data_IF_398307480052
#
_entry.id   IF_398307480052
#
_cell.length_a   1.000
_cell.length_b   1.000
_cell.length_c   1.000
_cell.angle_alpha   90.00
_cell.angle_beta   90.00
_cell.angle_gamma   90.00
#
_symmetry.space_group_name_H-M   'P 1'
#
loop_
_entity.id
_entity.type
_entity.pdbx_description
1 polymer ?
#
# COMPACT_ATOMS: atom_id res chain seq x y z
N UNK A 1 15.93 -16.46 37.94
CA UNK A 1 14.36 -15.60 37.68
C UNK A 1 13.46 -15.83 38.07
N UNK A 2 12.39 -14.77 38.31
CA UNK A 2 10.93 -15.08 39.27
C UNK A 2 9.95 -15.51 38.21
N UNK A 3 9.23 -16.53 38.34
CA UNK A 3 8.06 -16.84 37.65
C UNK A 3 7.22 -15.63 37.23
N UNK A 4 6.82 -15.06 38.42
CA UNK A 4 5.91 -13.80 38.67
C UNK A 4 6.43 -12.58 37.40
N UNK A 5 7.93 -12.48 37.33
CA UNK A 5 8.68 -11.43 36.71
C UNK A 5 8.42 -11.85 35.06
N UNK A 6 8.87 -13.15 34.60
CA UNK A 6 8.77 -13.88 33.27
C UNK A 6 7.55 -14.13 33.05
N UNK A 7 6.20 -14.05 33.68
CA UNK A 7 4.85 -14.07 33.69
C UNK A 7 4.49 -12.55 32.90
N UNK A 8 4.38 -11.22 33.93
CA UNK A 8 4.56 -9.84 33.64
C UNK A 8 5.36 -9.13 32.24
N UNK A 9 6.35 -9.41 32.21
CA UNK A 9 6.92 -9.02 31.29
C UNK A 9 6.51 -10.04 29.79
N UNK A 10 6.04 -10.98 29.82
CA UNK A 10 6.00 -12.07 28.92
C UNK A 10 4.19 -11.37 28.16
N UNK A 11 3.56 -11.21 29.10
CA UNK A 11 1.72 -10.79 29.36
C UNK A 11 2.18 -9.55 28.62
N UNK A 12 2.90 -8.34 29.30
CA UNK A 12 2.71 -7.26 28.92
C UNK A 12 3.42 -7.34 27.02
N UNK A 13 4.29 -7.62 27.14
CA UNK A 13 4.73 -7.63 25.70
C UNK A 13 3.94 -8.25 24.39
N UNK A 14 2.91 -9.32 24.68
CA UNK A 14 2.35 -10.18 24.22
C UNK A 14 1.05 -9.47 23.76
N UNK A 15 0.67 -8.56 24.76
CA UNK A 15 -0.50 -7.64 24.10
C UNK A 15 0.00 -6.95 22.98
N UNK A 16 1.32 -5.92 23.27
CA UNK A 16 1.33 -4.58 22.91
C UNK A 16 1.74 -5.65 21.07
N UNK A 17 2.47 -6.43 21.04
CA UNK A 17 2.76 -7.54 19.89
C UNK A 17 1.66 -7.65 19.31
N UNK A 18 0.21 -8.20 20.28
CA UNK A 18 -1.00 -8.32 19.35
C UNK A 18 -2.01 -6.97 19.09
N UNK A 19 -1.70 -6.44 19.44
CA UNK A 19 -1.89 -4.87 19.17
C UNK A 19 -1.53 -4.33 17.77
N UNK A 20 -0.02 -4.10 17.81
CA UNK A 20 0.23 -3.90 16.63
C UNK A 20 0.57 -5.17 15.61
N UNK A 21 0.28 -6.41 15.47
CA UNK A 21 -0.28 -7.14 14.00
C UNK A 21 -1.35 -6.39 14.25
N UNK A 22 -2.96 -6.35 14.98
CA UNK A 22 -4.30 -5.59 14.22
C UNK A 22 -4.03 -4.34 13.71
N UNK A 23 -3.08 -3.28 14.48
CA UNK A 23 -2.79 -2.23 13.43
C UNK A 23 -1.96 -2.52 11.79
N UNK A 24 -1.29 -3.32 12.24
CA UNK A 24 -0.51 -3.51 10.52
C UNK A 24 -1.29 -4.47 9.88
N UNK A 25 -2.57 -5.11 10.25
CA UNK A 25 -3.37 -6.01 9.42
C UNK A 25 -4.59 -4.98 8.82
N UNK A 26 -4.77 -4.20 10.14
CA UNK A 26 -5.99 -3.39 9.45
C UNK A 26 -5.12 -2.25 8.39
N UNK A 27 -3.91 -1.45 8.37
CA UNK A 27 -3.36 -0.90 7.33
C UNK A 27 -2.92 -1.72 6.07
N UNK A 28 -3.24 -3.06 6.13
CA UNK A 28 -2.58 -3.55 4.58
C UNK A 28 -4.30 -3.78 4.09
N UNK A 29 -5.53 -3.81 5.05
CA UNK A 29 -6.62 -3.42 4.58
C UNK A 29 -7.25 -2.18 3.76
N UNK A 30 -6.70 -1.27 4.44
CA UNK A 30 -7.26 0.26 4.38
C UNK A 30 -6.48 1.21 3.88
N UNK A 31 -5.30 1.04 3.37
CA UNK A 31 -4.28 1.50 2.24
C UNK A 31 -4.89 0.83 0.79
N UNK A 32 -4.78 1.41 -0.19
CA UNK A 32 -5.23 0.46 -1.33
C UNK A 32 -3.61 0.30 -2.01
N UNK A 33 -3.62 -0.90 -1.95
CA UNK A 33 -1.81 -1.60 -2.54
C UNK A 33 -2.46 -3.13 -3.67
N UNK A 34 -3.45 -2.12 -4.77
CA UNK A 34 -4.11 -3.27 -5.96
C UNK A 34 -3.58 -2.17 -7.11
N UNK A 35 -3.30 -3.51 -7.79
CA UNK A 35 -3.42 -2.73 -9.29
C UNK A 35 -4.33 -2.07 -9.48
N UNK A 36 -4.22 -0.68 -10.08
CA UNK A 36 -5.42 -0.06 -11.07
C UNK A 36 -5.41 0.27 -12.21
N UNK A 37 -6.27 -0.46 -13.17
CA UNK A 37 -6.71 -0.28 -14.13
C UNK A 37 -6.96 1.33 -15.04
N UNK A 38 -5.76 1.48 -15.74
CA UNK A 38 -6.08 3.12 -16.47
C UNK A 38 -6.43 2.88 -17.82
N UNK A 39 -8.00 3.69 -18.09
CA UNK A 39 -8.57 3.73 -19.51
C UNK A 39 -8.27 5.13 -20.13
N UNK A 40 -7.71 4.69 -21.48
CA UNK A 40 -7.35 6.09 -22.07
C UNK A 40 -8.30 6.51 -23.31
N UNK A 41 -8.75 7.71 -23.63
CA UNK A 41 -9.77 8.18 -24.41
C UNK A 41 -11.05 6.89 -24.50
N UNK A 42 -11.15 6.05 -23.38
CA UNK A 42 -12.34 5.14 -23.39
C UNK A 42 -12.17 4.16 -23.78
N UNK A 43 -10.85 3.60 -24.22
CA UNK A 43 -10.88 2.33 -24.71
C UNK A 43 -10.45 1.54 -23.37
N UNK A 44 -11.82 1.12 -22.84
CA UNK A 44 -11.57 -0.24 -21.86
C UNK A 44 -10.97 -1.92 -23.01
N UNK A 45 -11.02 -1.65 -23.65
CA UNK A 45 -10.60 -3.03 -24.31
C UNK A 45 -8.99 -3.45 -24.32
N UNK A 46 -7.95 -2.44 -24.01
CA UNK A 46 -6.97 -2.67 -23.65
C UNK A 46 -6.43 -1.71 -22.66
N UNK A 47 -6.67 -1.79 -21.18
CA UNK A 47 -6.92 -1.04 -20.03
C UNK A 47 -4.49 -1.34 -19.65
N UNK A 48 -4.09 -0.40 -19.08
CA UNK A 48 -3.11 -0.50 -18.97
C UNK A 48 -3.53 -0.72 -17.05
N UNK A 49 -2.81 -1.99 -17.15
CA UNK A 49 -2.41 -2.40 -15.41
C UNK A 49 -1.19 -2.16 -14.72
N UNK A 50 -1.34 -1.35 -13.87
CA UNK A 50 -0.16 -0.70 -13.34
C UNK A 50 -0.31 -0.72 -11.71
N UNK A 51 0.60 -0.71 -10.37
CA UNK A 51 0.34 -0.71 -9.21
C UNK A 51 0.03 0.19 -8.47
N UNK A 52 -0.84 0.76 -7.96
CA UNK A 52 -1.26 2.26 -7.60
C UNK A 52 0.01 2.51 -6.22
N UNK A 53 -0.09 3.88 -6.46
CA UNK A 53 0.41 4.45 -5.45
C UNK A 53 1.80 5.36 -6.39
N UNK A 54 2.15 5.44 -7.74
CA UNK A 54 2.75 6.39 -8.38
C UNK A 54 1.71 7.56 -8.69
N UNK A 55 2.67 8.59 -9.27
CA UNK A 55 2.37 9.94 -10.26
C UNK A 55 1.50 8.76 -11.47
N UNK A 56 0.50 9.68 -11.99
CA UNK A 56 -0.32 8.83 -12.99
C UNK A 56 0.57 9.56 -14.62
N UNK A 57 1.38 10.50 -14.52
CA UNK A 57 2.39 11.09 -15.57
C UNK A 57 3.65 9.85 -15.31
N UNK A 58 3.97 9.93 -14.39
CA UNK A 58 5.15 8.67 -14.34
C UNK A 58 4.59 7.43 -14.56
N UNK A 59 3.78 6.91 -14.52
CA UNK A 59 3.48 5.75 -14.76
C UNK A 59 2.96 5.44 -16.37
N UNK A 60 2.94 6.43 -16.95
CA UNK A 60 2.27 6.89 -18.50
C UNK A 60 3.34 6.97 -19.23
N UNK A 61 4.18 7.32 -18.91
CA UNK A 61 5.54 7.73 -19.50
C UNK A 61 6.57 6.05 -19.19
N UNK A 62 6.35 5.83 -17.86
CA UNK A 62 6.80 3.73 -18.07
C UNK A 62 6.64 3.65 -19.06
N UNK A 63 5.29 3.15 -19.70
CA UNK A 63 4.40 3.11 -20.50
C UNK A 63 4.53 3.48 -22.19
N UNK A 64 5.97 4.14 -21.91
CA UNK A 64 5.66 4.92 -23.24
C UNK A 64 4.98 5.98 -23.61
N UNK A 65 4.23 6.47 -22.81
CA UNK A 65 2.72 7.77 -23.06
C UNK A 65 3.48 9.11 -22.74
N UNK A 66 3.96 9.64 -23.51
CA UNK A 66 4.75 10.93 -23.12
C UNK A 66 3.81 12.58 -23.15
N UNK A 67 3.43 12.72 -22.20
CA UNK A 67 1.95 13.91 -21.90
C UNK A 67 3.68 14.93 -21.20
N UNK A 68 3.30 15.94 -22.14
CA UNK A 68 3.79 17.24 -21.74
C UNK A 68 3.74 17.66 -20.65
N UNK A 69 3.56 17.59 -19.69
CA UNK A 69 2.80 18.21 -18.60
C UNK A 69 3.85 19.14 -17.63
N UNK A 70 3.30 20.23 -17.94
CA UNK A 70 4.38 21.33 -16.94
C UNK A 70 4.43 21.45 -15.89
N UNK A 71 2.95 20.76 -15.13
CA UNK A 71 3.12 20.80 -13.61
C UNK A 71 3.40 19.41 -12.92
N UNK A 72 4.06 18.79 -13.85
CA UNK A 72 4.70 17.65 -12.97
C UNK A 72 4.10 16.77 -11.89
N UNK A 73 2.66 16.78 -11.98
CA UNK A 73 1.51 16.23 -10.85
C UNK A 73 1.94 14.29 -11.59
#
# INVERSE_FOLDING_TARGET
MNIDLLLGVTSFSGIILLLVMVIIFARSKLVSTGDVSIEINGDASNPIVVPAGSKLLQTLADNNIFLASACGG
#
